data_IF_410370141319
#
_entry.id   IF_410370141319
#
_cell.length_a   1.000
_cell.length_b   1.000
_cell.length_c   1.000
_cell.angle_alpha   90.00
_cell.angle_beta   90.00
_cell.angle_gamma   90.00
#
_symmetry.space_group_name_H-M   'P 1'
#
loop_
_entity.id
_entity.type
_entity.pdbx_description
1 polymer ?
#
# COMPACT_ATOMS: atom_id res chain seq x y z
N UNK A 1 -13.19 -6.82 15.56
CA UNK A 1 -13.49 -7.29 13.48
C UNK A 1 -13.36 -8.87 13.99
N UNK A 2 -14.10 -9.23 13.34
CA UNK A 2 -14.03 -11.21 13.16
C UNK A 2 -13.03 -11.80 12.30
N UNK A 3 -12.81 -12.93 12.48
CA UNK A 3 -11.52 -13.40 12.23
C UNK A 3 -11.90 -13.66 10.34
N UNK A 4 -12.78 -13.88 10.17
CA UNK A 4 -13.10 -13.53 8.94
C UNK A 4 -12.61 -12.35 8.08
N UNK A 5 -13.17 -11.31 8.99
CA UNK A 5 -12.76 -9.74 8.22
C UNK A 5 -11.05 -9.51 8.58
N UNK A 6 -10.75 -10.41 9.41
CA UNK A 6 -8.90 -9.92 9.06
C UNK A 6 -8.82 -10.95 8.14
N UNK A 7 -9.31 -12.24 6.99
CA UNK A 7 -8.64 -12.93 6.28
C UNK A 7 -9.21 -12.56 5.02
N UNK A 8 -10.14 -11.24 4.93
CA UNK A 8 -10.46 -10.82 4.00
C UNK A 8 -9.48 -9.33 3.46
N UNK A 9 -8.87 -8.57 4.58
CA UNK A 9 -8.14 -7.24 4.54
C UNK A 9 -6.85 -8.13 4.27
N UNK A 10 -6.65 -9.19 4.39
CA UNK A 10 -5.12 -9.91 4.14
C UNK A 10 -5.24 -10.12 2.72
N UNK A 11 -6.17 -10.40 2.09
CA UNK A 11 -6.38 -11.17 0.74
C UNK A 11 -6.09 -9.84 -0.06
N UNK A 12 -6.67 -8.89 0.17
CA UNK A 12 -7.44 -7.83 -0.61
C UNK A 12 -5.71 -7.01 -0.46
N UNK A 13 -5.35 -6.80 0.68
CA UNK A 13 -3.96 -6.50 0.20
C UNK A 13 -2.81 -6.89 -0.48
N UNK A 14 -2.96 -8.37 -0.08
CA UNK A 14 -1.73 -8.88 -0.99
C UNK A 14 -2.53 -8.70 -2.39
N UNK A 15 -3.25 -8.68 -2.88
CA UNK A 15 -4.38 -8.95 -4.12
C UNK A 15 -3.85 -7.19 -5.05
N UNK A 16 -3.84 -6.47 -4.35
CA UNK A 16 -3.73 -4.90 -4.67
C UNK A 16 -2.16 -4.85 -4.95
N UNK A 17 -1.25 -5.19 -3.68
CA UNK A 17 0.14 -5.48 -4.38
C UNK A 17 0.61 -6.35 -5.44
N UNK A 18 0.36 -7.63 -5.69
CA UNK A 18 0.66 -8.30 -6.70
C UNK A 18 -0.39 -7.56 -8.16
N UNK A 19 -1.54 -6.97 -7.89
CA UNK A 19 -2.30 -6.49 -9.41
C UNK A 19 -1.14 -5.37 -9.69
N UNK A 20 -0.11 -4.07 -8.80
CA UNK A 20 0.14 -3.17 -9.33
C UNK A 20 1.50 -3.26 -9.11
N UNK A 21 2.24 -4.50 -9.02
CA UNK A 21 3.67 -4.79 -8.83
C UNK A 21 4.48 -3.98 -7.62
N UNK A 22 3.81 -4.00 -6.44
CA UNK A 22 3.75 -3.13 -5.66
C UNK A 22 4.89 -4.25 -4.78
N UNK A 23 6.42 -3.26 -4.45
CA UNK A 23 7.18 -4.09 -3.33
C UNK A 23 6.23 -4.53 -2.03
N UNK A 24 7.01 -6.22 -2.42
CA UNK A 24 6.14 -6.99 -0.78
C UNK A 24 6.83 -6.41 0.50
N UNK A 25 8.21 -5.93 0.67
CA UNK A 25 8.26 -5.26 1.94
C UNK A 25 8.27 -3.85 2.35
N UNK A 26 7.16 -3.19 1.65
CA UNK A 26 5.70 -2.29 1.85
C UNK A 26 5.22 -3.13 2.57
N UNK A 27 4.53 -4.21 2.59
CA UNK A 27 4.23 -5.18 3.86
C UNK A 27 4.96 -5.33 5.01
N UNK A 28 5.51 -6.03 4.68
CA UNK A 28 6.78 -6.23 5.90
C UNK A 28 6.60 -5.50 6.50
N UNK A 29 7.18 -4.03 6.44
CA UNK A 29 7.14 -2.68 7.15
C UNK A 29 5.95 -2.50 7.71
N UNK A 30 5.23 -2.21 6.88
CA UNK A 30 3.94 -1.61 7.72
C UNK A 30 3.10 -2.85 8.46
N UNK A 31 3.08 -3.94 8.28
CA UNK A 31 2.57 -5.15 9.13
C UNK A 31 3.37 -5.87 10.19
N UNK A 32 4.10 -4.84 10.12
CA UNK A 32 5.75 -5.67 11.21
C UNK A 32 5.13 -7.17 11.50
N UNK A 33 5.94 -7.69 10.20
CA UNK A 33 6.08 -9.16 9.44
C UNK A 33 7.42 -9.32 8.71
N UNK A 34 7.96 -10.44 8.60
CA UNK A 34 9.27 -10.73 7.58
C UNK A 34 8.97 -10.73 6.36
N UNK A 35 10.13 -10.89 5.94
CA UNK A 35 9.99 -10.41 4.43
C UNK A 35 9.25 -11.48 3.60
N UNK A 36 9.15 -12.67 4.28
CA UNK A 36 8.96 -14.24 3.40
C UNK A 36 7.55 -14.41 3.61
N UNK A 37 7.00 -13.53 5.33
CA UNK A 37 5.66 -13.46 5.40
C UNK A 37 5.18 -12.67 4.27
N UNK A 38 5.43 -11.53 4.31
CA UNK A 38 5.09 -10.66 3.23
C UNK A 38 4.60 -10.99 1.53
N UNK A 39 6.14 -12.11 1.56
CA UNK A 39 5.88 -12.90 0.19
C UNK A 39 5.02 -13.87 -0.09
N UNK A 40 4.30 -14.75 1.00
CA UNK A 40 3.51 -15.14 1.06
C UNK A 40 2.02 -14.95 0.95
N UNK A 41 1.91 -13.30 1.78
CA UNK A 41 0.59 -12.81 1.25
C UNK A 41 0.17 -12.19 0.16
N UNK A 42 1.54 -11.62 -0.41
CA UNK A 42 1.43 -11.29 -2.04
C UNK A 42 0.78 -12.58 -2.93
N UNK A 43 1.51 -13.54 -2.91
CA UNK A 43 1.14 -14.98 -3.48
C UNK A 43 -0.23 -15.70 -2.48
N UNK A 44 -1.10 -14.84 -2.28
CA UNK A 44 -2.24 -15.63 -1.54
C UNK A 44 -2.54 -16.50 -0.80
N UNK A 45 -1.40 -16.90 0.01
CA UNK A 45 -0.69 -17.54 1.07
C UNK A 45 -0.95 -18.05 2.16
N UNK A 46 -1.65 -18.66 3.24
CA UNK A 46 -1.66 -18.37 4.52
C UNK A 46 -0.67 -17.72 5.17
N UNK A 47 -0.49 -16.91 5.93
CA UNK A 47 0.38 -16.40 7.20
C UNK A 47 0.61 -17.36 7.99
N UNK A 48 2.10 -17.48 8.51
CA UNK A 48 2.15 -18.26 9.73
C UNK A 48 2.39 -17.61 11.13
N UNK A 49 2.11 -15.91 10.80
CA UNK A 49 2.66 -14.95 11.77
C UNK A 49 0.97 -15.24 12.63
N UNK A 50 1.11 -15.00 13.92
CA UNK A 50 0.07 -14.40 14.90
C UNK A 50 -0.85 -13.12 14.25
N UNK A 51 -1.97 -12.90 14.18
CA UNK A 51 -2.39 -11.62 14.03
C UNK A 51 -2.90 -11.19 15.31
N UNK A 52 -2.33 -10.76 15.69
CA UNK A 52 -2.51 -9.36 17.46
C UNK A 52 -3.79 -8.02 16.69
N UNK A 53 -4.59 -7.46 17.83
CA UNK A 53 -5.05 -6.68 17.01
C UNK A 53 -4.07 -5.26 16.92
N UNK A 54 -3.08 -5.56 17.07
CA UNK A 54 -2.35 -4.34 16.79
C UNK A 54 -2.06 -4.34 14.92
N UNK A 55 -1.80 -5.66 15.05
CA UNK A 55 -1.49 -6.20 13.25
C UNK A 55 -2.70 -6.15 12.26
N UNK A 56 -3.86 -6.32 12.82
CA UNK A 56 -5.18 -6.09 12.13
C UNK A 56 -5.67 -4.99 11.98
N UNK A 57 -4.93 -4.04 12.92
CA UNK A 57 -4.94 -2.57 12.61
C UNK A 57 -4.06 -2.09 12.49
N UNK A 58 -3.21 -2.17 11.79
CA UNK A 58 -1.95 -2.05 10.83
C UNK A 58 -2.53 -2.48 9.63
N UNK A 59 -2.67 -3.74 9.27
CA UNK A 59 -3.60 -4.29 8.00
C UNK A 59 -4.50 -3.46 7.22
N UNK A 60 -5.60 -2.42 8.48
CA UNK A 60 -6.70 -1.86 7.96
C UNK A 60 -6.29 -0.72 7.95
N UNK A 61 -5.51 -0.55 8.33
CA UNK A 61 -4.68 1.27 7.94
C UNK A 61 -3.85 1.08 6.22
N UNK A 62 -3.11 -0.36 6.12
CA UNK A 62 -2.41 -0.60 5.27
C UNK A 62 -3.41 -0.54 3.54
N UNK A 63 -4.26 -1.63 4.21
CA UNK A 63 -5.91 -1.40 2.67
C UNK A 63 -6.23 -0.37 2.59
N UNK A 64 -5.97 0.41 3.66
CA UNK A 64 -7.36 2.03 3.20
C UNK A 64 -6.19 2.92 2.68
N UNK A 65 -4.76 3.16 2.59
CA UNK A 65 -3.65 3.58 2.25
C UNK A 65 -3.72 3.19 0.60
N UNK A 66 -3.39 1.39 0.27
CA UNK A 66 -3.44 1.37 -0.56
C UNK A 66 -5.15 1.36 -1.98
N UNK A 67 -6.15 1.49 -1.18
CA UNK A 67 -7.01 1.15 -1.81
C UNK A 67 -7.22 2.86 -2.84
N UNK A 68 -7.14 3.79 -1.41
CA UNK A 68 -6.66 5.77 -1.73
C UNK A 68 -5.71 5.86 -2.72
N UNK A 69 -4.73 5.14 -2.82
CA UNK A 69 -3.82 5.20 -4.05
C UNK A 69 -4.47 4.75 -5.25
N UNK A 70 -4.61 3.72 -5.35
CA UNK A 70 -5.46 3.05 -6.55
C UNK A 70 -6.25 3.87 -6.77
N UNK A 71 -7.71 4.41 -6.24
CA UNK A 71 -8.59 4.77 -6.63
C UNK A 71 -8.26 6.71 -7.15
N UNK A 72 -7.29 6.81 -6.27
CA UNK A 72 -6.67 8.40 -7.29
C UNK A 72 -6.07 8.24 -8.70
N UNK A 73 -5.20 6.96 -8.88
CA UNK A 73 -4.53 6.72 -9.50
C UNK A 73 -5.38 6.19 -10.72
N UNK A 74 -6.82 5.66 -10.70
CA UNK A 74 -7.49 5.37 -11.56
C UNK A 74 -7.28 3.81 -11.98
N UNK A 75 -6.81 3.23 -11.17
CA UNK A 75 -6.11 1.58 -10.92
C UNK A 75 -5.27 1.26 -11.92
N UNK A 76 -4.06 2.34 -12.50
CA UNK A 76 -3.25 2.66 -13.20
C UNK A 76 -2.32 2.10 -12.46
N UNK A 77 -1.47 0.72 -13.09
CA UNK A 77 -0.29 0.44 -12.20
C UNK A 77 0.86 1.30 -12.04
N UNK A 78 1.42 2.23 -13.47
CA UNK A 78 2.45 2.86 -13.46
C UNK A 78 2.29 4.04 -12.62
N UNK A 79 0.92 4.58 -12.82
CA UNK A 79 0.39 5.55 -11.73
C UNK A 79 0.30 5.42 -10.64
N UNK A 80 0.21 4.21 -9.96
CA UNK A 80 0.29 3.67 -8.78
C UNK A 80 1.75 3.56 -8.03
N UNK A 81 2.38 2.52 -8.56
CA UNK A 81 4.10 2.65 -8.32
C UNK A 81 4.67 4.02 -8.07
N UNK A 82 4.32 5.07 -9.40
CA UNK A 82 5.09 6.57 -9.44
C UNK A 82 4.58 7.68 -8.11
N UNK A 83 3.41 7.06 -7.51
CA UNK A 83 2.14 7.93 -6.53
C UNK A 83 3.21 7.35 -5.41
N UNK A 84 3.91 5.81 -4.90
CA UNK A 84 3.72 5.44 -3.95
C UNK A 84 5.52 5.80 -3.38
N UNK A 85 6.35 5.98 -4.92
CA UNK A 85 7.92 6.45 -4.69
C UNK A 85 7.52 7.92 -5.20
N UNK A 86 6.69 9.04 -5.27
CA UNK A 86 6.84 10.40 -5.30
C UNK A 86 7.19 11.10 -3.77
N UNK A 87 7.96 11.79 -3.45
CA UNK A 87 8.30 12.55 -2.27
C UNK A 87 7.38 13.43 -2.40
N UNK A 88 6.69 13.60 -0.74
CA UNK A 88 5.54 14.26 -0.23
C UNK A 88 5.88 15.52 0.39
N UNK A 89 5.68 16.88 0.99
CA UNK A 89 5.79 18.00 1.97
C UNK A 89 5.44 17.81 2.74
N UNK A 90 4.30 17.21 3.21
CA UNK A 90 3.62 16.69 4.08
C UNK A 90 3.89 15.09 4.86
N UNK A 91 4.84 14.94 4.38
CA UNK A 91 5.91 13.34 4.81
C UNK A 91 7.44 13.95 5.36
N UNK A 92 7.99 14.96 5.13
CA UNK A 92 8.59 15.90 5.04
C UNK A 92 9.88 15.27 4.11
N UNK A 93 9.41 15.45 2.82
CA UNK A 93 9.99 15.08 1.41
C UNK A 93 10.50 13.60 0.88
N UNK A 94 9.63 12.36 2.08
CA UNK A 94 9.63 11.15 2.09
C UNK A 94 8.50 10.84 1.13
N UNK A 95 8.60 9.55 0.79
CA UNK A 95 7.83 9.00 -0.05
C UNK A 95 6.44 8.26 0.78
N UNK A 96 5.72 7.49 0.35
CA UNK A 96 4.88 6.46 0.91
C UNK A 96 5.42 5.54 1.18
N UNK A 97 6.28 4.64 -0.23
CA UNK A 97 7.06 3.81 0.08
C UNK A 97 8.50 3.77 1.12
N UNK A 98 9.26 4.80 1.07
CA UNK A 98 9.94 4.89 1.91
C UNK A 98 9.63 4.69 3.29
N UNK A 99 8.40 5.49 4.07
CA UNK A 99 7.99 5.48 5.29
C UNK A 99 7.11 4.14 5.40
N UNK A 100 6.91 3.33 4.26
CA UNK A 100 5.97 2.23 4.87
C UNK A 100 6.97 1.19 5.04
N UNK A 101 8.02 1.20 4.55
CA UNK A 101 9.36 0.20 4.96
C UNK A 101 9.93 0.47 6.02
N UNK A 102 9.81 1.72 6.31
CA UNK A 102 11.24 1.79 7.75
C UNK A 102 9.78 2.54 8.63
N UNK A 103 8.86 1.91 9.09
CA UNK A 103 7.86 1.80 10.32
C UNK A 103 8.29 0.99 11.69
N UNK A 104 8.53 1.90 12.39
CA UNK A 104 8.36 1.47 14.11
C UNK A 104 7.96 0.73 14.53
N UNK A 105 8.27 -0.54 15.50
CA UNK A 105 7.30 -1.78 15.71
C UNK A 105 6.07 -1.16 17.04
N UNK A 106 5.69 -0.23 16.73
CA UNK A 106 5.43 0.50 18.18
C UNK A 106 3.98 1.31 18.19
N UNK A 107 3.75 2.15 19.00
CA UNK A 107 2.55 3.06 18.52
C UNK A 107 3.06 3.64 18.06
N UNK A 108 4.05 4.49 18.20
CA UNK A 108 4.18 5.51 16.80
C UNK A 108 4.75 5.11 15.06
N UNK A 109 4.47 3.41 14.98
CA UNK A 109 4.34 2.95 13.92
C UNK A 109 2.83 3.16 13.71
N UNK A 110 1.92 2.76 13.79
CA UNK A 110 0.46 3.02 14.41
C UNK A 110 0.04 4.66 13.84
N UNK A 111 0.67 5.79 14.51
CA UNK A 111 0.61 6.71 14.11
C UNK A 111 1.29 7.05 12.74
N UNK A 112 2.06 6.84 12.65
CA UNK A 112 2.95 6.76 11.30
C UNK A 112 2.18 6.49 9.92
N UNK A 113 1.47 4.78 10.48
CA UNK A 113 0.60 5.06 9.13
C UNK A 113 -0.90 6.03 9.21
N UNK A 114 -1.04 6.48 10.12
CA UNK A 114 -2.59 6.86 10.48
C UNK A 114 -2.45 8.54 9.40
N UNK A 115 -0.73 9.14 9.88
CA UNK A 115 -0.50 10.16 8.92
C UNK A 115 -0.19 9.77 7.29
N UNK A 116 0.09 8.62 6.98
CA UNK A 116 0.54 8.24 5.59
C UNK A 116 -1.00 7.87 5.01
N UNK A 117 -2.29 7.21 5.89
CA UNK A 117 -3.81 7.65 5.59
C UNK A 117 -4.23 8.36 4.88
N UNK A 118 -3.82 9.74 5.55
CA UNK A 118 -3.98 10.90 5.38
C UNK A 118 -3.83 11.64 4.18
N UNK A 119 -1.98 11.25 3.93
CA UNK A 119 -1.13 11.83 2.68
C UNK A 119 -1.88 11.07 1.39
N UNK A 120 -2.63 9.89 1.64
CA UNK A 120 -2.43 9.06 0.15
C UNK A 120 -4.09 9.93 -0.20
N UNK A 121 -4.63 10.04 0.70
CA UNK A 121 -6.01 11.03 0.26
C UNK A 121 -6.00 12.72 -0.01
N UNK A 122 -4.67 13.07 -0.05
CA UNK A 122 -4.52 14.29 -0.44
C UNK A 122 -3.10 14.49 -1.28
N UNK A 123 -2.59 13.74 -1.57
CA UNK A 123 -1.09 13.35 -2.85
C UNK A 123 -1.81 13.94 -4.50
N UNK A 124 -0.87 14.76 -4.64
CA UNK A 124 -1.59 15.46 -6.01
C UNK A 124 -0.89 13.35 -7.04
N UNK A 125 -2.33 13.82 -7.96
CA UNK A 125 -2.74 12.17 -8.84
C UNK A 125 -1.57 12.72 -10.00
N UNK A 126 -1.16 11.52 -10.29
CA UNK A 126 -0.18 11.85 -11.38
C UNK A 126 -0.83 11.64 -12.60
N UNK A 127 -0.84 13.42 -13.46
CA UNK A 127 -1.63 13.25 -14.85
C UNK A 127 -0.73 12.93 -15.63
N UNK A 128 -0.96 11.25 -15.92
CA UNK A 128 -0.29 10.25 -16.95
C UNK A 128 -1.18 11.41 -18.22
N UNK A 129 -0.10 11.56 -18.89
CA UNK A 129 -0.51 12.38 -20.28
C UNK A 129 -0.70 11.11 -21.34
N UNK A 130 -1.95 10.43 -21.19
CA UNK A 130 -2.27 9.52 -22.72
C UNK A 130 -1.83 10.50 -24.06
N UNK A 131 -1.08 10.04 -24.21
CA UNK A 131 -0.49 10.38 -25.70
C UNK A 131 -1.26 9.74 -26.75
N UNK A 132 -2.47 10.27 -26.94
CA UNK A 132 -3.04 9.51 -28.23
C UNK A 132 -2.60 9.60 -29.42
N UNK A 133 -2.05 8.03 -29.47
CA UNK A 133 -1.65 7.80 -31.05
C UNK A 133 -2.82 7.87 -32.07
N UNK A 134 -2.62 8.98 -32.58
CA UNK A 134 -3.64 9.00 -33.68
C UNK A 134 -3.39 7.90 -34.58
N UNK A 135 -4.44 6.91 -34.78
CA UNK A 135 -4.41 6.00 -35.79
C UNK A 135 -4.59 6.64 -37.29
N UNK A 136 -3.55 6.97 -37.85
CA UNK A 136 -3.71 6.84 -39.13
C UNK A 136 -3.61 6.10 -40.29
N UNK A 137 -5.05 5.45 -39.93
CA UNK A 137 -5.19 4.30 -41.42
C UNK A 137 -5.48 5.13 -42.42
N UNK A 138 -4.85 5.48 -42.98
CA UNK A 138 -4.74 6.21 -44.40
C UNK A 138 -4.90 5.11 -45.65
#
# INVERSE_FOLDING_TARGET
MTGAGVSWTLAEVGRLLWAHGVDSALAAGALDIGLDEAQRLVAGEPLAVTMTEERRTRAALLLNILARIELRCGHDPVAIRAALDRPLDTLGAVSIAERLRDQPDDLDGLRALRALRGAAGTMPVPKIRTWRVADRYS
#
